data_IF_563701207887
#
_entry.id   IF_563701207887
#
_cell.length_a   1.000
_cell.length_b   1.000
_cell.length_c   1.000
_cell.angle_alpha   90.00
_cell.angle_beta   90.00
_cell.angle_gamma   90.00
#
_symmetry.space_group_name_H-M   'P 1'
#
loop_
_entity.id
_entity.type
_entity.pdbx_description
1 polymer ?
#
# COMPACT_ATOMS: atom_id res chain seq x y z
N UNK A 1 -23.87 -4.96 20.94
CA UNK A 1 -22.64 -4.05 21.08
C UNK A 1 -22.59 -3.30 21.76
N UNK A 2 -21.24 -2.90 22.40
CA UNK A 2 -20.72 -1.91 22.85
C UNK A 2 -19.72 -1.08 21.82
N UNK A 3 -20.25 -0.38 20.92
CA UNK A 3 -19.67 0.57 20.24
C UNK A 3 -19.78 2.47 20.14
N UNK A 4 -19.10 3.03 20.47
CA UNK A 4 -19.33 4.29 20.52
C UNK A 4 -19.62 5.12 19.29
N UNK A 5 -21.34 5.35 19.44
CA UNK A 5 -21.43 5.83 17.58
C UNK A 5 -21.45 7.18 18.29
N UNK A 6 -20.62 7.81 16.98
CA UNK A 6 -20.04 9.13 17.21
C UNK A 6 -21.38 10.26 16.57
N UNK A 7 -21.61 10.92 17.29
CA UNK A 7 -22.90 12.26 16.97
C UNK A 7 -22.21 12.63 15.51
N UNK A 8 -22.63 12.69 14.51
CA UNK A 8 -22.92 13.08 13.34
C UNK A 8 -23.86 14.64 13.14
N UNK A 9 -23.32 15.60 12.72
CA UNK A 9 -24.54 16.98 13.24
C UNK A 9 -24.01 17.94 11.98
N UNK A 10 -23.06 18.15 11.38
CA UNK A 10 -22.92 19.02 10.36
C UNK A 10 -22.97 18.42 8.72
N UNK A 11 -23.14 17.38 8.26
CA UNK A 11 -23.19 16.67 7.17
C UNK A 11 -23.39 17.43 6.36
N UNK A 12 -24.38 17.85 5.96
CA UNK A 12 -25.24 18.59 5.27
C UNK A 12 -24.44 19.91 4.97
N UNK A 13 -23.97 20.58 6.00
CA UNK A 13 -23.17 21.76 6.00
C UNK A 13 -22.02 21.54 5.41
N UNK A 14 -21.31 20.44 5.57
CA UNK A 14 -19.45 20.11 5.09
C UNK A 14 -19.61 19.76 3.61
N UNK A 15 -21.09 18.75 3.57
CA UNK A 15 -20.86 18.69 2.02
C UNK A 15 -21.18 20.15 1.13
N UNK A 16 -21.47 20.62 1.36
CA UNK A 16 -22.30 22.03 0.98
C UNK A 16 -20.81 22.98 0.80
N UNK A 17 -19.48 23.24 1.66
CA UNK A 17 -19.12 23.63 2.28
C UNK A 17 -17.61 22.94 1.24
N UNK A 18 -17.67 21.90 1.75
CA UNK A 18 -16.47 21.15 1.09
C UNK A 18 -16.19 20.43 -0.67
N UNK A 19 -17.65 20.74 -1.36
CA UNK A 19 -18.35 19.81 -2.28
C UNK A 19 -18.15 18.96 -2.24
N UNK A 20 -18.39 17.84 -1.38
CA UNK A 20 -18.12 16.36 -0.98
C UNK A 20 -19.79 15.38 -0.77
N UNK A 21 -19.63 14.18 -1.32
CA UNK A 21 -20.86 13.30 -1.11
C UNK A 21 -21.40 13.37 0.63
N UNK A 22 -22.16 12.59 1.18
CA UNK A 22 -22.61 12.55 1.96
C UNK A 22 -21.96 11.37 3.17
N UNK A 23 -21.15 10.26 2.11
CA UNK A 23 -20.46 9.07 2.96
C UNK A 23 -19.10 10.24 3.62
N UNK A 24 -18.30 10.73 2.49
CA UNK A 24 -17.55 11.51 2.76
C UNK A 24 -17.62 12.70 4.06
N UNK A 25 -18.65 13.43 4.08
CA UNK A 25 -18.89 14.78 4.87
C UNK A 25 -18.97 14.01 6.11
N UNK A 26 -20.28 12.66 6.15
CA UNK A 26 -19.85 11.87 7.87
C UNK A 26 -18.62 11.48 8.16
N UNK A 27 -17.37 11.11 7.65
CA UNK A 27 -16.27 10.86 8.51
C UNK A 27 -15.42 12.04 8.31
N UNK A 28 -15.61 13.11 7.65
CA UNK A 28 -15.38 14.29 7.97
C UNK A 28 -15.74 15.06 9.42
N UNK A 29 -17.04 14.83 9.63
CA UNK A 29 -17.52 15.40 11.25
C UNK A 29 -17.14 14.35 12.01
N UNK A 30 -17.18 12.94 11.61
CA UNK A 30 -16.98 12.12 13.17
C UNK A 30 -15.59 12.26 13.12
N UNK A 31 -14.69 12.94 12.48
CA UNK A 31 -13.16 12.78 12.65
C UNK A 31 -12.90 13.84 12.96
N UNK A 32 -13.60 15.21 12.89
CA UNK A 32 -13.16 16.45 13.35
C UNK A 32 -12.41 17.12 12.74
N UNK A 33 -12.52 16.55 10.80
CA UNK A 33 -11.01 17.26 10.42
C UNK A 33 -11.31 18.61 9.86
N UNK A 34 -10.76 19.28 10.05
CA UNK A 34 -10.83 20.87 9.72
C UNK A 34 -10.70 21.01 7.82
N UNK A 35 -11.26 22.32 7.36
CA UNK A 35 -11.24 22.07 6.20
C UNK A 35 -9.88 22.05 5.63
N UNK A 36 -8.98 23.22 6.38
CA UNK A 36 -7.69 23.02 6.71
C UNK A 36 -6.84 21.71 6.37
N UNK A 37 -7.08 20.66 7.27
CA UNK A 37 -6.54 19.29 7.01
C UNK A 37 -7.22 18.60 5.78
N UNK A 38 -8.20 19.02 5.86
CA UNK A 38 -9.40 18.31 4.31
C UNK A 38 -8.65 18.74 2.94
N UNK A 39 -8.05 19.41 2.59
CA UNK A 39 -7.73 20.27 1.51
C UNK A 39 -6.15 19.58 1.36
N UNK A 40 -5.60 19.63 2.67
CA UNK A 40 -4.03 18.78 2.43
C UNK A 40 -4.51 17.44 2.43
N UNK A 41 -5.10 16.80 2.78
CA UNK A 41 -5.38 15.24 1.93
C UNK A 41 -5.40 15.19 0.90
N UNK A 42 -5.98 16.31 0.19
CA UNK A 42 -6.39 16.40 -1.42
C UNK A 42 -5.02 17.07 -2.38
N UNK A 43 -4.81 17.84 -1.99
CA UNK A 43 -3.69 18.47 -2.00
C UNK A 43 -2.12 17.67 -2.63
N UNK A 44 -2.00 17.79 -4.38
CA UNK A 44 -0.72 16.92 -4.55
C UNK A 44 1.11 17.33 -3.87
N UNK A 45 1.36 16.19 -3.70
CA UNK A 45 2.51 17.28 -2.81
C UNK A 45 4.19 16.44 -3.85
N UNK A 46 5.27 16.89 -4.19
CA UNK A 46 6.30 16.85 -4.59
C UNK A 46 7.63 16.28 -3.74
N UNK A 47 7.95 15.79 -3.88
CA UNK A 47 9.25 15.95 -3.01
C UNK A 47 10.27 16.85 -3.85
N UNK A 48 11.29 17.36 -3.07
CA UNK A 48 11.99 18.69 -3.73
C UNK A 48 13.38 18.16 -3.31
N UNK A 49 14.25 17.93 -4.32
CA UNK A 49 15.58 17.33 -3.66
C UNK A 49 16.64 18.45 -2.65
N UNK A 50 16.00 19.45 -2.91
CA UNK A 50 16.65 21.14 -2.24
C UNK A 50 16.24 20.75 -0.68
N UNK A 51 14.79 19.84 -0.16
CA UNK A 51 15.02 19.81 1.29
C UNK A 51 15.29 19.10 1.73
N UNK A 52 16.42 18.29 1.00
CA UNK A 52 17.58 17.03 1.98
C UNK A 52 18.77 17.36 1.98
N UNK A 53 19.29 17.98 3.03
CA UNK A 53 20.98 18.23 3.23
C UNK A 53 21.61 17.23 2.62
N UNK A 54 22.67 17.39 1.89
CA UNK A 54 23.47 16.57 1.57
C UNK A 54 23.06 16.12 -0.13
N UNK A 55 21.59 15.96 -0.31
CA UNK A 55 21.16 15.64 -1.32
C UNK A 55 21.65 15.84 -2.99
N UNK A 56 21.52 17.13 -2.94
CA UNK A 56 22.30 18.08 -4.03
C UNK A 56 23.71 17.95 -4.24
N UNK A 57 24.44 17.47 -3.21
CA UNK A 57 25.97 17.40 -3.38
C UNK A 57 26.18 15.85 -4.08
N UNK A 58 25.29 14.92 -3.31
CA UNK A 58 25.32 13.83 -3.70
C UNK A 58 24.56 13.33 -5.53
N UNK A 59 23.72 13.87 -5.64
CA UNK A 59 23.48 14.47 -6.99
C UNK A 59 24.54 15.04 -7.97
N UNK A 60 25.19 15.90 -7.74
CA UNK A 60 26.48 16.34 -8.21
C UNK A 60 27.37 15.65 -8.35
N UNK A 61 27.91 14.83 -7.83
CA UNK A 61 29.12 13.75 -7.43
C UNK A 61 28.77 12.82 -8.04
N UNK A 62 27.22 12.09 -8.14
CA UNK A 62 27.04 11.20 -9.10
C UNK A 62 27.37 11.76 -10.56
N UNK A 63 26.72 12.80 -11.33
CA UNK A 63 26.88 13.23 -12.30
C UNK A 63 28.23 13.56 -12.77
N UNK A 64 29.03 14.34 -11.85
CA UNK A 64 30.45 14.20 -12.17
C UNK A 64 31.04 12.81 -12.43
N UNK A 65 30.82 12.07 -11.72
CA UNK A 65 31.69 10.78 -11.86
C UNK A 65 31.14 10.17 -13.05
N UNK A 66 29.85 9.54 -13.62
CA UNK A 66 28.74 9.49 -14.56
C UNK A 66 29.60 10.15 -15.81
N UNK A 67 30.20 11.66 -15.84
CA UNK A 67 30.25 12.05 -17.03
C UNK A 67 31.90 11.79 -17.23
N UNK A 68 32.27 11.53 -16.16
CA UNK A 68 33.86 11.39 -16.04
C UNK A 68 34.28 9.34 -16.45
N UNK A 69 33.14 8.72 -17.14
CA UNK A 69 32.76 7.52 -16.77
C UNK A 69 33.43 6.68 -15.79
N UNK A 70 33.49 7.20 -14.82
CA UNK A 70 33.85 6.24 -13.57
C UNK A 70 32.95 5.41 -13.27
N UNK A 71 33.66 4.23 -12.34
CA UNK A 71 32.37 3.00 -12.49
C UNK A 71 31.89 3.08 -10.61
N UNK A 72 31.05 3.01 -10.47
CA UNK A 72 30.70 3.26 -8.98
C UNK A 72 30.43 1.74 -8.94
N UNK A 73 30.35 1.81 -7.67
CA UNK A 73 30.00 0.35 -6.63
C UNK A 73 29.30 0.68 -5.25
N UNK A 74 27.84 -0.16 -6.11
CA UNK A 74 27.34 -0.25 -4.69
C UNK A 74 26.92 -1.14 -3.69
N UNK A 75 26.71 -0.55 -2.10
CA UNK A 75 27.16 -2.02 -1.31
C UNK A 75 25.46 -0.92 -0.38
N UNK A 76 24.85 -2.34 0.16
CA UNK A 76 23.70 -2.06 0.71
C UNK A 76 23.66 -3.69 2.12
N UNK A 77 22.92 -3.31 2.92
CA UNK A 77 22.46 -3.97 4.22
C UNK A 77 21.43 -4.88 3.76
N UNK A 78 21.14 -6.17 4.31
CA UNK A 78 19.96 -6.71 3.96
C UNK A 78 18.35 -6.80 4.11
N UNK A 79 18.41 -4.70 4.62
CA UNK A 79 16.65 -4.74 5.30
C UNK A 79 16.13 -4.42 3.75
N UNK A 80 14.98 -5.02 4.39
CA UNK A 80 13.83 -4.39 2.88
C UNK A 80 13.63 -3.17 1.84
N UNK A 81 13.74 -2.11 2.88
CA UNK A 81 14.23 -0.73 2.54
C UNK A 81 15.34 -0.59 1.43
N UNK A 82 16.09 -1.07 2.00
CA UNK A 82 17.77 -0.88 1.43
C UNK A 82 17.60 -1.88 0.51
N UNK A 83 17.52 -3.27 0.05
CA UNK A 83 16.91 -3.60 -0.76
C UNK A 83 16.13 -2.93 -2.27
N UNK A 84 15.05 -2.28 -2.03
CA UNK A 84 14.42 -1.32 -3.00
C UNK A 84 15.28 -0.32 -3.29
N UNK A 85 15.51 0.57 -2.46
CA UNK A 85 16.91 1.64 -2.82
C UNK A 85 18.06 1.72 -3.30
N UNK A 86 18.72 -0.03 -3.25
CA UNK A 86 19.60 -0.72 -4.10
C UNK A 86 19.30 -0.64 -5.79
N UNK A 87 17.91 -1.04 -5.72
CA UNK A 87 17.06 -1.91 -6.97
C UNK A 87 16.95 -0.68 -7.86
N UNK A 88 16.41 0.77 -6.98
CA UNK A 88 16.56 2.06 -7.93
C UNK A 88 17.63 2.56 -8.10
N UNK A 89 18.71 2.68 -7.35
CA UNK A 89 19.69 3.08 -7.93
C UNK A 89 20.55 2.56 -8.93
N UNK A 90 20.85 1.31 -9.20
CA UNK A 90 21.39 0.45 -10.00
C UNK A 90 20.73 0.42 -11.20
N UNK A 91 18.82 0.60 -11.28
CA UNK A 91 18.34 0.00 -12.18
C UNK A 91 18.29 1.56 -13.27
N UNK A 92 18.82 3.10 -12.48
CA UNK A 92 18.87 3.87 -12.71
C UNK A 92 20.55 4.26 -13.33
N UNK A 93 21.17 3.63 -13.19
CA UNK A 93 22.40 3.88 -13.32
C UNK A 93 22.27 2.75 -14.67
N UNK A 94 21.99 1.22 -14.84
CA UNK A 94 21.83 0.41 -15.92
C UNK A 94 21.15 1.51 -16.90
N UNK A 95 19.87 2.82 -16.61
CA UNK A 95 19.65 2.98 -17.82
C UNK A 95 20.02 4.22 -18.45
N UNK A 96 21.36 5.39 -17.44
CA UNK A 96 22.16 5.83 -17.84
C UNK A 96 23.30 5.24 -18.34
N UNK A 97 23.35 3.74 -18.48
CA UNK A 97 23.99 3.30 -19.13
C UNK A 97 25.54 3.75 -18.55
N UNK A 98 25.59 3.58 -16.98
CA UNK A 98 26.39 4.01 -16.28
C UNK A 98 27.55 2.24 -16.14
N UNK A 99 28.86 2.68 -15.59
CA UNK A 99 29.55 1.33 -15.20
C UNK A 99 29.50 1.39 -13.88
N UNK A 100 28.46 0.05 -13.25
CA UNK A 100 28.57 0.04 -11.97
C UNK A 100 28.81 -2.05 -11.40
N UNK A 101 29.16 -1.85 -10.29
CA UNK A 101 28.95 -3.01 -9.67
C UNK A 101 28.11 -3.25 -8.17
N UNK A 102 28.08 -4.44 -8.13
CA UNK A 102 27.10 -4.43 -6.85
C UNK A 102 27.64 -5.58 -5.72
N UNK A 103 28.02 -4.94 -4.44
CA UNK A 103 28.57 -5.67 -3.53
C UNK A 103 28.12 -6.15 -2.06
N UNK A 104 27.57 -7.06 -1.84
CA UNK A 104 27.17 -7.23 -0.02
C UNK A 104 28.36 -6.89 0.94
N UNK A 105 28.75 -6.39 1.25
CA UNK A 105 29.57 -5.77 2.75
C UNK A 105 29.04 -5.85 4.05
N UNK A 106 29.78 -7.24 4.71
CA UNK A 106 29.34 -6.98 5.81
C UNK A 106 30.27 -6.41 6.82
N UNK A 107 31.27 -5.87 6.72
CA UNK A 107 32.69 -5.29 6.91
C UNK A 107 33.14 -4.10 6.29
N UNK A 108 33.54 -2.91 7.20
CA UNK A 108 34.31 -1.38 6.63
C UNK A 108 34.26 -1.07 5.48
N UNK A 109 33.18 -0.94 4.82
CA UNK A 109 33.02 0.49 3.24
C UNK A 109 34.17 1.14 3.26
N UNK A 110 35.02 2.04 4.38
CA UNK A 110 36.08 2.67 4.58
C UNK A 110 37.14 2.47 3.77
N UNK A 111 36.94 0.77 3.68
CA UNK A 111 38.41 0.51 2.80
C UNK A 111 37.90 0.22 1.08
N UNK A 112 36.93 0.37 1.18
CA UNK A 112 36.90 0.56 -0.50
C UNK A 112 37.28 1.89 -1.19
N UNK A 113 37.65 1.52 -2.28
CA UNK A 113 38.24 1.84 -3.45
C UNK A 113 36.94 2.86 -4.22
N UNK A 114 37.25 3.37 -4.78
CA UNK A 114 36.22 4.33 -5.84
C UNK A 114 35.01 5.05 -5.35
N UNK A 115 34.54 5.27 -6.67
CA UNK A 115 33.29 5.95 -6.21
C UNK A 115 32.06 4.42 -5.79
N UNK A 116 31.58 5.05 -4.49
CA UNK A 116 30.70 4.03 -3.34
C UNK A 116 29.48 4.89 -3.27
N UNK A 117 28.46 4.11 -3.62
CA UNK A 117 27.00 4.01 -2.92
C UNK A 117 26.68 3.19 -1.99
N UNK A 118 26.36 3.99 -0.77
CA UNK A 118 26.09 2.91 0.22
C UNK A 118 25.37 3.22 0.74
N UNK A 119 24.45 2.58 1.20
CA UNK A 119 22.67 2.22 1.28
C UNK A 119 22.82 1.21 3.20
N UNK A 120 22.63 1.85 4.00
CA UNK A 120 22.80 1.29 5.18
C UNK A 120 22.06 1.87 6.80
N UNK A 121 22.33 2.86 7.01
CA UNK A 121 21.16 3.57 8.06
C UNK A 121 20.75 4.56 7.35
N UNK A 122 21.89 5.00 6.59
CA UNK A 122 21.90 6.97 5.38
C UNK A 122 22.37 5.88 4.14
N UNK A 123 21.82 7.13 3.19
CA UNK A 123 22.22 7.21 1.75
C UNK A 123 23.52 7.89 1.48
N UNK A 124 24.39 7.24 1.32
CA UNK A 124 25.77 8.14 1.49
C UNK A 124 26.67 7.75 -0.21
N UNK A 125 27.18 8.70 -0.22
CA UNK A 125 28.15 9.09 -1.33
C UNK A 125 30.13 8.93 -0.63
N UNK A 126 31.04 8.34 -1.03
CA UNK A 126 32.20 8.34 -0.60
C UNK A 126 32.74 7.63 -1.81
N UNK A 127 34.33 8.14 -1.88
CA UNK A 127 35.29 8.04 -2.75
C UNK A 127 36.40 8.66 -1.35
N UNK A 128 37.03 7.85 -1.70
CA UNK A 128 38.32 8.08 -0.35
C UNK A 128 39.59 8.33 -0.81
N UNK A 129 39.65 8.32 -2.47
CA UNK A 129 40.85 8.76 -3.05
C UNK A 129 40.79 10.43 -3.47
N UNK A 130 39.29 10.91 -3.54
CA UNK A 130 39.09 12.54 -3.64
C UNK A 130 38.63 13.10 -2.44
N UNK A 131 38.70 11.84 -0.96
CA UNK A 131 38.60 12.70 0.27
C UNK A 131 37.15 13.31 0.30
N UNK A 132 36.11 12.43 -0.55
CA UNK A 132 35.08 12.88 -0.62
C UNK A 132 33.68 11.96 0.16
N UNK A 133 33.25 12.41 1.09
CA UNK A 133 32.09 11.49 1.63
C UNK A 133 31.07 12.50 2.32
N UNK A 134 30.22 12.21 1.66
CA UNK A 134 28.84 12.90 2.05
C UNK A 134 27.28 11.94 1.91
N UNK A 135 26.64 12.26 2.76
CA UNK A 135 25.40 11.77 3.59
C UNK A 135 24.37 12.43 3.71
N UNK A 136 22.94 12.02 3.37
CA UNK A 136 21.62 12.64 2.92
C UNK A 136 21.46 12.33 4.50
N UNK A 137 20.96 13.79 5.07
CA UNK A 137 20.37 13.44 6.36
C UNK A 137 18.65 13.72 6.41
N UNK A 138 17.80 12.86 6.25
CA UNK A 138 16.35 12.39 5.34
C UNK A 138 15.83 11.99 6.64
N UNK A 139 14.40 11.95 6.86
CA UNK A 139 13.28 11.79 7.47
C UNK A 139 12.98 10.28 6.47
N UNK A 140 12.49 10.54 5.48
CA UNK A 140 12.07 9.34 4.45
C UNK A 140 12.84 8.13 4.34
N UNK A 141 12.03 7.02 3.91
CA UNK A 141 12.31 5.76 3.33
C UNK A 141 13.98 5.49 2.22
N UNK A 142 14.82 5.16 2.34
CA UNK A 142 16.18 5.35 2.08
C UNK A 142 15.79 5.15 0.60
N UNK A 143 14.51 3.96 0.43
CA UNK A 143 13.96 4.10 -1.81
C UNK A 143 13.47 5.18 -2.23
N UNK A 144 12.33 6.17 -0.86
CA UNK A 144 12.13 7.44 -1.48
C UNK A 144 13.29 8.36 -1.38
N UNK A 145 13.96 8.46 -0.99
CA UNK A 145 15.53 8.94 -1.00
C UNK A 145 16.32 8.75 -2.23
N UNK A 146 16.46 7.23 -1.94
CA UNK A 146 16.80 7.22 -3.91
C UNK A 146 16.55 7.94 -5.04
N UNK A 147 14.81 7.15 -4.52
CA UNK A 147 13.70 8.05 -5.97
C UNK A 147 14.05 9.28 -6.26
N UNK A 148 14.48 9.87 -4.74
CA UNK A 148 14.07 11.52 -5.09
C UNK A 148 15.55 12.10 -5.53
N UNK A 149 16.87 11.50 -5.42
CA UNK A 149 17.87 11.51 -6.30
C UNK A 149 17.87 11.42 -7.57
N UNK A 150 17.60 9.94 -8.21
CA UNK A 150 18.15 9.05 -8.86
C UNK A 150 16.59 9.79 -10.14
N UNK A 151 15.38 10.41 -9.67
CA UNK A 151 14.69 10.42 -10.73
C UNK A 151 15.26 12.18 -11.18
N UNK A 152 16.28 12.67 -11.03
CA UNK A 152 16.51 14.39 -11.54
C UNK A 152 17.40 13.44 -12.44
N UNK A 153 17.79 12.17 -12.88
CA UNK A 153 18.82 12.04 -13.75
C UNK A 153 17.45 10.86 -15.07
N UNK A 154 16.58 10.16 -14.17
CA UNK A 154 15.98 9.05 -15.18
C UNK A 154 14.71 8.61 -14.13
N UNK A 155 13.73 9.38 -15.28
CA UNK A 155 12.18 8.94 -14.41
C UNK A 155 11.75 7.62 -15.01
N UNK A 156 11.87 6.72 -13.80
CA UNK A 156 11.58 5.39 -14.19
C UNK A 156 9.84 5.12 -12.83
N UNK A 157 8.92 5.08 -13.72
CA UNK A 157 7.56 4.57 -12.88
C UNK A 157 7.99 3.35 -12.10
N UNK A 158 8.50 2.31 -12.40
CA UNK A 158 8.68 1.32 -11.21
C UNK A 158 9.17 1.45 -9.99
N UNK A 159 9.99 2.75 -10.22
CA UNK A 159 10.87 3.07 -9.08
C UNK A 159 9.57 3.84 -8.27
N UNK A 160 8.71 4.43 -8.75
CA UNK A 160 8.15 5.30 -7.87
C UNK A 160 6.82 3.99 -6.96
N UNK A 161 6.82 2.83 -7.64
CA UNK A 161 6.24 2.01 -7.36
C UNK A 161 7.28 0.74 -6.33
N UNK A 162 8.37 1.21 -6.09
CA UNK A 162 9.15 0.57 -5.17
C UNK A 162 9.54 1.68 -3.99
N UNK A 163 9.65 2.90 -4.34
CA UNK A 163 9.59 3.68 -3.06
C UNK A 163 8.11 4.04 -2.42
N UNK A 164 7.02 3.74 -2.83
CA UNK A 164 6.03 3.58 -2.32
C UNK A 164 5.61 2.33 -1.29
N UNK A 165 6.10 1.59 -1.67
CA UNK A 165 6.19 0.39 -1.42
C UNK A 165 7.29 0.21 0.09
N UNK A 166 8.32 0.78 0.06
CA UNK A 166 9.12 0.79 0.95
C UNK A 166 8.53 1.71 2.04
N UNK A 167 7.83 2.78 2.25
CA UNK A 167 7.05 3.49 2.96
C UNK A 167 6.46 2.52 3.58
N UNK A 168 5.91 1.44 3.23
CA UNK A 168 4.65 0.77 4.18
C UNK A 168 5.83 -0.43 5.12
N UNK A 169 7.13 -0.87 4.55
CA UNK A 169 7.55 -1.76 5.10
C UNK A 169 8.66 -0.68 6.17
N UNK A 170 9.19 0.60 6.10
CA UNK A 170 9.55 1.22 7.36
C UNK A 170 8.46 2.40 8.45
N UNK A 171 7.48 1.50 7.89
CA UNK A 171 6.36 2.53 8.81
C UNK A 171 5.99 4.14 8.63
N UNK A 172 6.49 4.30 7.96
CA UNK A 172 6.51 6.14 7.84
C UNK A 172 5.18 6.50 7.29
N UNK A 173 4.68 7.43 8.22
CA UNK A 173 3.50 8.07 7.80
C UNK A 173 2.61 8.48 6.71
N UNK A 174 1.65 7.94 6.22
CA UNK A 174 1.40 8.07 4.56
C UNK A 174 0.41 9.32 4.59
N UNK A 175 0.97 10.55 4.82
CA UNK A 175 0.31 11.59 4.88
C UNK A 175 1.35 12.30 3.84
N UNK A 176 0.90 13.91 3.15
CA UNK A 176 1.20 14.32 2.63
C UNK A 176 1.97 13.97 1.15
N UNK A 177 3.23 14.05 1.38
CA UNK A 177 4.07 13.09 0.22
C UNK A 177 4.07 12.23 -0.03
N UNK A 178 4.09 11.48 1.00
CA UNK A 178 4.44 9.81 0.81
C UNK A 178 2.70 9.44 1.00
N UNK A 179 1.37 10.25 0.99
CA UNK A 179 0.14 9.54 0.56
C UNK A 179 0.13 10.04 -0.66
N UNK A 180 0.75 11.05 -1.70
CA UNK A 180 1.07 11.43 -3.04
C UNK A 180 1.54 10.11 -3.25
N UNK A 181 2.96 10.04 -3.04
CA UNK A 181 3.72 8.92 -3.70
C UNK A 181 3.07 7.82 -3.99
N UNK A 182 1.84 7.09 -2.92
CA UNK A 182 1.12 6.37 -2.72
C UNK A 182 0.18 6.19 -3.69
N UNK A 183 -0.53 6.63 -3.83
CA UNK A 183 -1.49 7.35 -4.80
C UNK A 183 -0.91 7.16 -6.06
N UNK A 184 -0.26 7.41 -6.94
CA UNK A 184 0.89 7.68 -7.95
C UNK A 184 1.16 5.42 -8.01
N UNK A 185 1.80 5.54 -7.02
CA UNK A 185 2.27 3.57 -7.16
C UNK A 185 1.25 2.86 -7.19
N UNK A 186 -0.18 3.22 -6.68
CA UNK A 186 -0.80 2.54 -6.82
C UNK A 186 -1.53 2.29 -7.96
N UNK A 187 -1.58 3.56 -8.71
CA UNK A 187 -2.17 3.56 -10.37
C UNK A 187 -0.97 2.78 -10.97
N UNK A 188 -0.14 3.03 -11.03
CA UNK A 188 1.40 2.81 -12.03
C UNK A 188 1.20 1.33 -11.82
N UNK A 189 0.93 0.30 -10.69
CA UNK A 189 0.97 -1.04 -9.93
C UNK A 189 -0.47 -1.90 -10.95
N UNK A 190 -1.84 -0.63 -10.86
CA UNK A 190 -2.67 -1.41 -11.65
C UNK A 190 -2.84 -0.59 -12.61
N UNK A 191 -2.37 -0.24 -13.64
CA UNK A 191 -1.67 0.09 -15.29
C UNK A 191 -0.67 -1.07 -15.49
N UNK A 192 0.34 -1.15 -15.19
CA UNK A 192 1.28 -1.48 -15.71
C UNK A 192 1.51 -3.06 -15.20
N UNK A 193 0.50 -3.46 -14.03
CA UNK A 193 0.31 -5.20 -13.81
C UNK A 193 1.64 -5.69 -13.70
N UNK A 194 2.87 -5.25 -13.13
CA UNK A 194 4.39 -5.73 -13.00
C UNK A 194 4.36 -7.15 -12.22
N UNK A 195 4.37 -8.16 -12.92
CA UNK A 195 4.48 -9.70 -12.68
C UNK A 195 5.40 -10.08 -11.88
N UNK A 196 6.21 -9.06 -11.16
CA UNK A 196 6.92 -9.33 -9.89
C UNK A 196 5.93 -8.97 -8.17
N UNK A 197 5.16 -7.91 -8.60
CA UNK A 197 4.26 -8.03 -7.48
C UNK A 197 2.89 -8.20 -8.07
N UNK A 198 2.54 -8.92 -8.94
CA UNK A 198 1.29 -9.54 -8.98
C UNK A 198 1.70 -10.78 -8.23
N UNK A 199 2.62 -11.49 -8.80
CA UNK A 199 2.73 -12.93 -8.05
C UNK A 199 2.33 -13.01 -6.86
N UNK A 200 2.44 -12.05 -5.77
CA UNK A 200 2.07 -12.10 -4.45
C UNK A 200 0.62 -11.59 -4.08
N UNK A 201 0.15 -10.86 -5.17
CA UNK A 201 -0.68 -9.80 -5.13
C UNK A 201 -2.28 -10.58 -5.22
N UNK A 202 -1.88 -11.90 -6.11
CA UNK A 202 -3.17 -12.64 -6.52
C UNK A 202 -2.72 -14.01 -6.58
N UNK A 203 -3.30 -15.17 -6.04
CA UNK A 203 -2.66 -16.55 -6.40
C UNK A 203 -3.13 -16.81 -7.43
N UNK A 204 -2.46 -18.14 -7.77
CA UNK A 204 -2.73 -18.60 -9.73
C UNK A 204 -4.55 -18.74 -9.70
N UNK A 205 -4.86 -19.67 -8.86
CA UNK A 205 -6.28 -19.94 -8.73
C UNK A 205 -7.51 -18.65 -9.09
N UNK A 206 -6.72 -17.86 -8.14
CA UNK A 206 -7.92 -16.38 -8.18
C UNK A 206 -7.28 -15.56 -9.40
N UNK A 207 -6.33 -15.88 -9.97
CA UNK A 207 -5.98 -15.14 -11.32
C UNK A 207 -6.80 -15.92 -12.48
N UNK A 208 -6.91 -17.30 -12.47
CA UNK A 208 -7.69 -18.31 -13.31
C UNK A 208 -9.20 -17.88 -13.30
N UNK A 209 -9.41 -17.94 -11.80
CA UNK A 209 -10.96 -17.97 -11.87
C UNK A 209 -11.53 -16.02 -12.32
N UNK A 210 -10.41 -15.49 -12.40
CA UNK A 210 -10.81 -14.06 -12.70
C UNK A 210 -11.00 -13.93 -14.74
N UNK A 211 -9.82 -14.54 -15.36
CA UNK A 211 -9.72 -15.19 -16.50
C UNK A 211 -10.97 -15.69 -16.91
N UNK A 212 -11.09 -16.58 -16.26
CA UNK A 212 -12.20 -17.08 -16.84
C UNK A 212 -13.66 -16.78 -17.00
N UNK A 213 -13.75 -16.08 -15.84
CA UNK A 213 -15.42 -15.24 -15.89
C UNK A 213 -15.24 -13.67 -16.70
N UNK A 214 -14.55 -12.96 -16.69
CA UNK A 214 -14.24 -11.49 -16.97
C UNK A 214 -13.52 -11.74 -18.52
N UNK A 215 -12.52 -12.44 -18.78
CA UNK A 215 -11.42 -12.40 -19.53
C UNK A 215 -10.24 -11.86 -19.82
N UNK A 216 -10.33 -10.70 -18.33
CA UNK A 216 -9.12 -10.15 -17.62
C UNK A 216 -8.93 -10.63 -16.25
N UNK A 217 -7.83 -10.53 -15.64
CA UNK A 217 -7.55 -10.96 -14.32
C UNK A 217 -6.72 -9.19 -13.91
N UNK A 218 -7.67 -8.84 -12.66
CA UNK A 218 -7.09 -7.35 -12.62
C UNK A 218 -6.85 -7.34 -10.45
N UNK A 219 -5.53 -6.96 -10.50
CA UNK A 219 -5.64 -6.37 -9.35
C UNK A 219 -5.18 -5.46 -8.46
N UNK A 220 -5.88 -4.95 -7.60
CA UNK A 220 -5.79 -3.88 -6.23
C UNK A 220 -4.73 -4.22 -5.42
N UNK A 221 -4.27 -3.24 -5.06
CA UNK A 221 -2.97 -2.64 -4.64
C UNK A 221 -3.89 -1.56 -3.22
N UNK A 222 -4.60 -1.79 -2.38
CA UNK A 222 -4.88 -1.57 -1.26
C UNK A 222 -3.95 -1.68 0.01
N UNK A 223 -3.55 -0.95 1.11
CA UNK A 223 -2.60 -0.69 2.05
C UNK A 223 -2.23 -1.56 2.59
N UNK A 224 -3.34 -2.30 3.19
CA UNK A 224 -3.90 -3.73 3.80
C UNK A 224 -2.88 -4.83 3.05
N UNK A 225 -3.60 -4.97 1.84
CA UNK A 225 -3.54 -6.09 1.11
C UNK A 225 -1.54 -5.64 0.86
N UNK A 226 -1.69 -5.15 0.60
CA UNK A 226 0.50 -4.68 0.25
C UNK A 226 1.18 -5.58 1.23
N UNK A 227 0.53 -4.45 2.57
CA UNK A 227 1.68 -4.71 3.96
C UNK A 227 1.33 -6.66 4.12
N UNK A 228 0.17 -7.39 4.15
CA UNK A 228 0.04 -8.65 3.89
C UNK A 228 0.37 -9.60 3.19
N UNK A 229 0.30 -9.33 2.10
CA UNK A 229 0.34 -10.20 0.93
C UNK A 229 2.14 -10.05 0.71
N UNK A 230 2.26 -8.78 0.54
CA UNK A 230 3.18 -8.68 -0.19
C UNK A 230 4.68 -8.03 0.86
N UNK A 231 4.39 -6.97 1.94
CA UNK A 231 5.59 -6.57 2.42
C UNK A 231 6.08 -7.61 4.06
N UNK A 232 5.10 -7.59 4.35
CA UNK A 232 5.18 -8.36 5.53
C UNK A 232 6.10 -10.05 5.39
N UNK A 233 5.51 -11.19 4.53
CA UNK A 233 6.15 -11.78 3.65
C UNK A 233 7.23 -11.34 3.89
N UNK A 234 8.02 -10.75 2.96
CA UNK A 234 9.23 -10.08 2.53
C UNK A 234 10.53 -9.94 3.44
N UNK A 235 9.67 -9.03 4.12
CA UNK A 235 10.26 -9.09 5.74
C UNK A 235 10.72 -9.79 6.40
N UNK A 236 9.60 -11.15 6.33
CA UNK A 236 9.64 -12.18 7.53
C UNK A 236 11.28 -12.66 6.43
N UNK A 237 10.77 -13.19 4.96
CA UNK A 237 11.97 -13.53 4.65
C UNK A 237 13.25 -12.87 4.81
N UNK A 238 13.68 -11.40 4.83
CA UNK A 238 14.78 -11.18 4.97
C UNK A 238 15.31 -11.03 6.63
N UNK A 239 14.17 -11.62 7.37
CA UNK A 239 14.32 -11.45 8.96
C UNK A 239 16.30 -11.84 9.33
N UNK A 240 16.71 -13.12 8.75
CA UNK A 240 17.78 -13.72 9.07
C UNK A 240 19.28 -12.69 8.53
N UNK A 241 18.56 -12.12 8.23
CA UNK A 241 19.71 -10.84 7.43
C UNK A 241 20.85 -11.39 6.52
N UNK A 242 19.79 -12.75 5.46
CA UNK A 242 20.76 -13.77 4.52
C UNK A 242 20.94 -13.17 3.39
N UNK A 243 22.72 -13.09 3.02
CA UNK A 243 22.72 -12.70 2.28
C UNK A 243 22.26 -12.94 0.76
N UNK A 244 22.14 -14.51 0.58
CA UNK A 244 21.41 -15.33 -0.65
C UNK A 244 20.00 -14.48 -0.90
N UNK A 245 19.86 -14.96 0.82
CA UNK A 245 17.52 -14.26 0.38
C UNK A 245 17.71 -13.08 -0.20
N UNK A 246 18.84 -11.98 0.10
CA UNK A 246 18.98 -10.72 -0.42
C UNK A 246 19.05 -11.17 -1.89
N UNK A 247 20.50 -11.39 -2.41
CA UNK A 247 20.56 -11.71 -3.73
C UNK A 247 19.85 -11.87 -5.14
N UNK A 248 18.96 -13.24 -4.30
CA UNK A 248 17.46 -13.83 -4.92
C UNK A 248 16.61 -12.70 -4.82
N UNK A 249 16.23 -11.79 -3.82
CA UNK A 249 15.29 -10.68 -4.11
C UNK A 249 15.81 -9.83 -5.39
N UNK A 250 17.41 -9.13 -5.23
CA UNK A 250 17.72 -8.12 -5.73
C UNK A 250 17.41 -8.36 -7.81
N UNK A 251 17.55 -10.01 -7.54
CA UNK A 251 17.41 -10.83 -8.79
C UNK A 251 15.99 -10.95 -9.20
N UNK A 252 15.07 -10.93 -8.24
CA UNK A 252 13.81 -11.04 -8.62
C UNK A 252 13.24 -9.36 -8.94
N UNK A 253 13.64 -9.13 -8.31
CA UNK A 253 12.78 -7.38 -8.58
C UNK A 253 13.69 -6.69 -9.60
N UNK A 254 14.79 -6.71 -9.71
CA UNK A 254 15.59 -6.09 -10.57
C UNK A 254 14.96 -5.61 -12.21
N UNK A 255 14.58 -6.81 -12.43
CA UNK A 255 13.31 -6.89 -14.20
C UNK A 255 11.78 -6.81 -13.39
N UNK A 256 10.99 -5.88 -13.24
CA UNK A 256 9.70 -6.16 -13.17
C UNK A 256 8.78 -6.75 -13.95
N UNK A 257 8.98 -7.21 -15.08
CA UNK A 257 8.16 -8.06 -16.01
C UNK A 257 8.71 -9.22 -16.57
N UNK A 258 10.25 -9.75 -15.68
CA UNK A 258 10.81 -11.00 -15.55
C UNK A 258 9.75 -12.19 -15.66
N UNK A 259 9.26 -13.17 -16.91
CA UNK A 259 9.07 -14.31 -16.48
C UNK A 259 9.83 -15.15 -16.70
N UNK A 260 10.07 -16.09 -14.99
CA UNK A 260 10.98 -17.25 -14.79
C UNK A 260 10.31 -18.44 -13.80
N UNK A 261 10.48 -19.15 -14.31
CA UNK A 261 9.91 -20.22 -13.21
C UNK A 261 11.02 -20.16 -11.54
N UNK A 262 11.92 -20.13 -12.09
CA UNK A 262 12.65 -19.90 -11.00
C UNK A 262 11.97 -18.72 -10.04
N UNK A 263 11.94 -17.76 -10.15
CA UNK A 263 11.11 -16.76 -9.84
C UNK A 263 9.26 -16.59 -9.32
N UNK A 264 8.57 -17.32 -10.01
CA UNK A 264 7.72 -18.21 -9.80
C UNK A 264 7.51 -18.81 -8.23
N UNK A 265 8.77 -19.69 -8.20
CA UNK A 265 9.00 -21.11 -7.01
C UNK A 265 9.83 -19.84 -5.64
N UNK A 266 10.06 -18.80 -6.33
CA UNK A 266 10.89 -17.76 -4.98
C UNK A 266 9.40 -17.48 -4.34
N UNK A 267 8.74 -16.89 -5.21
CA UNK A 267 7.42 -16.16 -4.83
C UNK A 267 6.54 -16.65 -4.18
N UNK A 268 6.29 -18.12 -4.73
CA UNK A 268 5.77 -19.07 -3.51
C UNK A 268 6.10 -19.68 -2.16
N UNK A 269 7.49 -19.87 -2.37
CA UNK A 269 8.27 -19.43 -1.23
C UNK A 269 7.99 -18.53 0.29
N UNK A 270 7.80 -17.46 -0.37
CA UNK A 270 8.01 -16.12 0.05
C UNK A 270 6.48 -16.08 0.69
N UNK A 271 5.35 -16.08 -0.22
CA UNK A 271 4.01 -16.12 0.26
C UNK A 271 3.65 -17.09 1.40
N UNK A 272 4.33 -18.13 1.73
CA UNK A 272 4.06 -19.19 2.77
C UNK A 272 4.57 -18.23 4.37
N UNK A 273 5.33 -17.30 4.40
CA UNK A 273 5.54 -16.83 5.60
C UNK A 273 3.82 -15.78 5.76
N UNK A 274 3.40 -16.29 7.40
CA UNK A 274 1.82 -16.19 7.43
C UNK A 274 2.43 -14.59 8.37
N UNK A 275 1.74 -13.82 8.31
CA UNK A 275 1.64 -12.56 9.24
C UNK A 275 -0.10 -12.60 9.69
N UNK A 276 -0.13 -12.29 10.83
CA UNK A 276 -1.51 -11.69 11.37
C UNK A 276 -1.67 -10.29 10.83
N UNK A 277 -2.96 -10.38 10.34
CA UNK A 277 -3.38 -9.07 10.00
C UNK A 277 -3.82 -7.92 11.25
N UNK A 278 -3.25 -7.13 10.68
CA UNK A 278 -3.11 -5.79 11.61
C UNK A 278 -4.61 -5.24 10.66
N UNK A 279 -5.16 -5.01 12.19
CA UNK A 279 -6.85 -4.51 12.27
C UNK A 279 -6.46 -2.86 11.76
N UNK A 280 -7.24 -2.53 10.11
CA UNK A 280 -6.98 -1.51 9.67
C UNK A 280 -7.78 -0.23 10.64
N UNK A 281 -8.87 -0.77 11.06
CA UNK A 281 -9.97 0.35 11.89
C UNK A 281 -9.84 0.64 13.35
N UNK A 282 -10.26 1.54 13.87
CA UNK A 282 -10.32 1.91 15.12
C UNK A 282 -11.93 1.23 15.56
N UNK A 283 -11.54 0.24 16.40
CA UNK A 283 -13.06 -0.64 17.02
C UNK A 283 -13.83 0.38 17.88
N UNK A 284 -13.19 1.64 18.51
CA UNK A 284 -14.10 2.13 19.44
C UNK A 284 -14.68 2.86 19.16
N UNK A 285 -15.29 3.67 17.37
CA UNK A 285 -16.32 4.69 16.91
C UNK A 285 -16.50 4.09 15.79
N UNK A 286 -17.99 4.18 15.60
CA UNK A 286 -18.75 3.80 14.10
C UNK A 286 -19.55 5.14 13.76
N UNK A 287 -19.64 5.17 12.83
CA UNK A 287 -20.47 6.07 11.81
C UNK A 287 -21.83 5.53 11.50
N UNK A 288 -22.70 6.10 11.77
CA UNK A 288 -24.19 5.71 11.12
C UNK A 288 -24.58 5.58 9.82
N UNK A 289 -25.29 4.73 9.06
CA UNK A 289 -25.92 4.78 7.71
C UNK A 289 -26.60 4.02 7.78
N UNK A 290 -27.34 4.37 6.62
CA UNK A 290 -28.90 3.78 5.55
C UNK A 290 -28.33 3.15 4.77
N UNK A 291 -29.21 2.12 4.47
CA UNK A 291 -29.22 1.60 3.41
C UNK A 291 -28.96 2.17 2.21
N UNK A 292 -30.21 3.24 1.77
CA UNK A 292 -29.75 4.12 0.57
C UNK A 292 -28.34 4.98 0.45
N UNK A 293 -27.97 5.11 1.54
CA UNK A 293 -26.67 5.67 1.37
C UNK A 293 -25.31 5.20 0.92
N UNK A 294 -26.16 4.14 1.00
CA UNK A 294 -24.76 2.41 0.52
C UNK A 294 -24.75 2.58 -0.97
N UNK A 295 -23.72 3.27 -1.67
CA UNK A 295 -23.72 3.31 -3.15
C UNK A 295 -22.72 3.28 -3.50
N UNK A 296 -22.47 3.03 -4.78
CA UNK A 296 -21.03 2.16 -5.54
C UNK A 296 -20.41 3.80 -5.63
N UNK A 297 -20.57 4.84 -6.27
CA UNK A 297 -20.35 6.25 -6.47
C UNK A 297 -20.16 6.88 -5.17
N UNK A 298 -21.33 6.96 -4.48
CA UNK A 298 -19.99 6.77 -2.84
C UNK A 298 -19.80 6.22 -2.27
N UNK A 299 -19.00 4.70 -2.00
CA UNK A 299 -18.00 4.35 -1.47
C UNK A 299 -16.59 4.80 -2.55
N UNK A 300 -16.70 5.01 -3.57
CA UNK A 300 -15.34 5.38 -4.78
C UNK A 300 -14.89 6.56 -3.73
N UNK A 301 -15.98 7.18 -3.87
CA UNK A 301 -15.60 8.70 -3.72
C UNK A 301 -14.66 8.50 -2.16
N UNK A 302 -15.34 8.30 -1.20
CA UNK A 302 -15.02 8.08 0.09
C UNK A 302 -13.37 7.70 0.20
N UNK A 303 -13.17 5.98 -0.60
CA UNK A 303 -12.26 5.57 -0.69
C UNK A 303 -10.78 6.14 -1.45
N UNK A 304 -11.33 7.01 -2.83
CA UNK A 304 -10.50 7.62 -3.49
C UNK A 304 -10.67 9.42 -2.48
N UNK A 305 -10.95 9.34 -1.51
CA UNK A 305 -10.89 10.84 -0.46
C UNK A 305 -9.70 10.44 0.64
N UNK A 306 -10.04 9.01 0.68
CA UNK A 306 -9.56 8.62 2.38
C UNK A 306 -8.58 7.78 2.00
N UNK A 307 -8.39 6.92 1.17
CA UNK A 307 -7.43 6.27 0.87
C UNK A 307 -6.37 6.88 0.40
N UNK A 308 -4.41 6.48 0.98
CA UNK A 308 -4.36 4.68 1.85
C UNK A 308 -5.05 5.19 3.42
N UNK A 309 -5.74 4.19 3.96
CA UNK A 309 -5.88 4.56 5.73
C UNK A 309 -4.35 3.79 6.27
N UNK A 310 -3.78 4.26 7.30
CA UNK A 310 -2.47 4.28 7.59
C UNK A 310 -2.78 4.69 9.60
N UNK A 311 -1.96 4.13 10.42
CA UNK A 311 -2.07 3.87 11.64
C UNK A 311 -2.28 5.86 12.15
N UNK A 312 -2.21 7.08 11.06
CA UNK A 312 -2.35 7.92 11.87
C UNK A 312 -3.58 8.41 10.94
N UNK A 313 -4.47 7.95 10.17
CA UNK A 313 -5.68 8.02 9.97
C UNK A 313 -6.41 6.16 9.39
N UNK A 314 -7.29 6.07 10.82
CA UNK A 314 -7.49 4.31 10.57
C UNK A 314 -8.89 4.66 9.45
N UNK A 315 -9.34 3.67 9.08
CA UNK A 315 -10.56 3.13 8.25
C UNK A 315 -11.46 3.30 9.05
N UNK A 316 -12.62 3.91 8.59
CA UNK A 316 -13.91 3.87 9.10
C UNK A 316 -14.65 3.23 9.41
N UNK A 317 -15.08 2.73 10.45
CA UNK A 317 -16.32 1.52 10.64
C UNK A 317 -18.28 2.32 10.59
N UNK A 318 -18.37 1.46 10.25
CA UNK A 318 -20.03 2.34 9.53
C UNK A 318 -20.81 0.90 10.63
N UNK A 319 -21.95 1.37 11.16
CA UNK A 319 -22.93 0.94 11.51
C UNK A 319 -24.54 1.02 10.59
N UNK A 320 -25.08 -0.10 9.97
CA UNK A 320 -26.17 -0.41 9.47
C UNK A 320 -27.31 -0.97 10.91
N UNK A 321 -27.69 -0.13 11.20
CA UNK A 321 -29.03 -0.67 12.32
C UNK A 321 -30.35 -1.03 11.78
N UNK A 322 -30.90 -2.33 12.29
CA UNK A 322 -31.89 -2.40 12.31
C UNK A 322 -32.82 -2.87 10.80
N UNK A 323 -31.59 -3.49 10.17
CA UNK A 323 -31.88 -3.98 8.90
C UNK A 323 -32.32 -4.89 8.29
N UNK A 324 -33.37 -5.30 7.34
CA UNK A 324 -33.98 -6.53 7.13
C UNK A 324 -33.49 -7.76 6.42
N UNK A 325 -33.22 -8.82 6.95
CA UNK A 325 -32.69 -9.56 5.87
C UNK A 325 -33.41 -9.78 4.74
N UNK A 326 -32.81 -9.87 3.04
CA UNK A 326 -33.70 -9.90 2.39
C UNK A 326 -33.30 -11.54 1.49
N UNK A 327 -32.08 -11.76 1.60
CA UNK A 327 -31.07 -13.35 1.61
C UNK A 327 -30.20 -13.62 2.34
N UNK A 328 -29.96 -14.38 2.07
CA UNK A 328 -28.57 -15.01 3.46
C UNK A 328 -27.91 -16.42 2.24
N UNK A 329 -26.40 -16.28 2.04
CA UNK A 329 -25.90 -17.39 1.56
C UNK A 329 -24.54 -17.52 2.40
N UNK A 330 -24.06 -19.09 2.58
CA UNK A 330 -23.26 -19.46 3.23
C UNK A 330 -22.31 -20.04 2.33
N UNK A 331 -20.88 -19.78 1.78
CA UNK A 331 -19.66 -20.26 0.85
C UNK A 331 -18.44 -20.85 1.50
N UNK A 332 -17.92 -21.50 0.81
CA UNK A 332 -16.25 -21.81 1.24
C UNK A 332 -16.30 -22.78 2.64
N UNK A 333 -17.44 -23.72 2.54
CA UNK A 333 -18.00 -24.70 3.82
C UNK A 333 -17.91 -23.98 5.00
N UNK A 334 -19.09 -23.01 4.81
CA UNK A 334 -19.21 -22.38 5.85
C UNK A 334 -18.45 -21.29 6.53
N UNK A 335 -17.31 -20.84 5.80
CA UNK A 335 -16.20 -20.03 6.65
C UNK A 335 -16.80 -18.52 5.77
N UNK A 336 -17.33 -18.30 4.83
CA UNK A 336 -18.11 -17.36 4.32
C UNK A 336 -19.33 -17.13 4.64
N UNK A 337 -19.81 -15.63 4.56
CA UNK A 337 -21.46 -15.19 4.88
C UNK A 337 -21.53 -14.66 4.15
N UNK A 338 -22.76 -14.26 3.00
CA UNK A 338 -23.34 -13.36 2.62
C UNK A 338 -24.50 -13.40 2.63
N UNK A 339 -24.93 -11.84 2.92
CA UNK A 339 -26.08 -10.76 3.97
C UNK A 339 -26.23 -10.06 2.40
N UNK A 340 -27.76 -10.38 1.46
CA UNK A 340 -28.52 -9.78 0.60
C UNK A 340 -29.47 -8.65 1.45
N UNK A 341 -29.64 -7.11 1.49
CA UNK A 341 -30.68 -5.94 1.04
C UNK A 341 -31.23 -5.66 -0.13
N UNK A 342 -32.27 -5.71 0.17
CA UNK A 342 -33.08 -4.63 -1.54
C UNK A 342 -33.08 -2.93 -0.73
N UNK A 343 -32.59 -2.36 -2.02
CA UNK A 343 -32.97 -0.66 -1.40
C UNK A 343 -33.84 -0.49 -3.12
N UNK A 344 -34.24 0.45 -2.97
CA UNK A 344 -34.95 1.34 -4.12
C UNK A 344 -33.78 1.50 -5.30
N UNK A 345 -32.37 1.47 -4.59
CA UNK A 345 -31.39 1.07 -5.96
C UNK A 345 -31.06 0.20 -6.18
N UNK A 346 -30.90 -1.06 -5.97
CA UNK A 346 -30.58 -2.11 -6.33
C UNK A 346 -29.94 -2.97 -4.97
N UNK A 347 -29.40 -3.86 -5.30
CA UNK A 347 -28.93 -4.88 -3.66
C UNK A 347 -27.56 -4.31 -3.08
N UNK A 348 -27.63 -3.86 -2.34
CA UNK A 348 -26.66 -3.73 -1.38
C UNK A 348 -25.96 -5.35 -0.09
N UNK A 349 -24.71 -5.63 -0.69
CA UNK A 349 -24.35 -6.60 0.23
C UNK A 349 -23.44 -6.84 1.11
N UNK A 350 -23.72 -7.26 2.41
CA UNK A 350 -22.52 -7.28 3.10
C UNK A 350 -22.14 -8.84 3.68
N UNK A 351 -21.04 -9.01 3.88
CA UNK A 351 -19.92 -9.95 3.30
C UNK A 351 -19.26 -10.26 4.70
N UNK A 352 -18.93 -11.13 4.87
CA UNK A 352 -18.24 -11.60 6.23
C UNK A 352 -16.96 -13.61 5.70
N UNK A 353 -15.92 -13.48 6.09
CA UNK A 353 -14.81 -14.38 5.53
C UNK A 353 -14.09 -14.61 6.70
N UNK A 354 -14.27 -15.91 7.04
CA UNK A 354 -13.33 -16.67 8.70
C UNK A 354 -13.29 -15.45 9.80
N UNK A 355 -14.81 -15.02 10.08
CA UNK A 355 -15.07 -13.76 10.87
C UNK A 355 -16.34 -14.98 11.79
N UNK A 356 -16.17 -14.84 13.46
CA UNK A 356 -17.45 -15.63 14.12
C UNK A 356 -18.61 -15.55 13.64
N UNK A 357 -19.17 -13.98 13.04
CA UNK A 357 -20.55 -13.55 12.63
C UNK A 357 -21.05 -14.53 11.76
N UNK A 358 -19.82 -15.40 10.71
CA UNK A 358 -20.37 -16.35 9.72
C UNK A 358 -21.32 -17.63 10.73
N UNK A 359 -21.06 -18.01 12.14
CA UNK A 359 -21.41 -18.85 12.51
C UNK A 359 -22.83 -18.79 12.74
N UNK A 360 -23.15 -17.43 13.00
CA UNK A 360 -24.69 -16.97 13.61
C UNK A 360 -25.90 -17.59 12.92
N UNK A 361 -26.84 -18.02 13.49
CA UNK A 361 -28.41 -18.21 12.58
C UNK A 361 -29.07 -17.34 12.48
N UNK A 362 -28.58 -16.81 10.48
CA UNK A 362 -29.74 -15.52 10.20
C UNK A 362 -30.59 -16.01 9.25
N UNK A 363 -31.60 -15.63 9.27
CA UNK A 363 -32.53 -16.12 8.18
C UNK A 363 -32.86 -14.83 7.71
N UNK A 364 -33.99 -15.67 6.40
CA UNK A 364 -34.83 -14.23 5.64
C UNK A 364 -35.52 -13.63 6.25
N UNK A 365 -35.94 -12.37 6.56
CA UNK A 365 -37.23 -11.54 7.49
C UNK A 365 -36.53 -10.95 8.72
N UNK A 366 -34.99 -11.52 9.08
CA UNK A 366 -34.87 -10.80 10.54
C UNK A 366 -34.02 -9.94 10.25
N UNK A 367 -34.05 -8.69 11.26
CA UNK A 367 -33.71 -7.91 11.58
C UNK A 367 -33.06 -7.88 12.58
N UNK A 368 -31.74 -7.37 11.82
CA UNK A 368 -30.03 -7.29 12.35
C UNK A 368 -29.47 -6.01 12.30
N UNK A 369 -28.30 -5.82 13.14
CA UNK A 369 -27.49 -4.79 13.10
C UNK A 369 -26.51 -4.72 12.64
N UNK A 370 -25.29 -4.69 11.67
CA UNK A 370 -23.80 -4.68 11.16
C UNK A 370 -23.40 -3.50 11.43
N UNK A 371 -21.91 -3.88 11.79
CA UNK A 371 -20.99 -2.92 11.86
C UNK A 371 -19.97 -3.35 10.67
N UNK A 372 -19.28 -2.87 9.98
CA UNK A 372 -18.32 -3.10 9.09
C UNK A 372 -17.39 -1.77 8.22
N UNK A 373 -16.94 -2.32 7.55
CA UNK A 373 -16.20 -1.34 6.33
C UNK A 373 -17.04 -1.42 5.02
N UNK A 374 -17.42 -0.20 4.52
CA UNK A 374 -18.19 0.13 4.08
C UNK A 374 -16.73 -0.70 2.05
N UNK A 375 -17.25 -1.32 1.11
CA UNK A 375 -16.34 -1.75 -0.31
C UNK A 375 -17.37 -1.87 -0.71
N UNK A 376 -16.63 -1.68 -2.01
CA UNK A 376 -17.52 -2.55 -3.93
C UNK A 376 -17.10 -4.15 -3.89
N UNK A 377 -17.94 -4.66 -3.81
CA UNK A 377 -17.38 -6.38 -3.80
C UNK A 377 -16.89 -6.51 -5.61
N UNK A 378 -15.57 -6.80 -5.30
CA UNK A 378 -14.53 -6.86 -6.41
C UNK A 378 -15.54 -8.17 -7.48
N UNK A 379 -15.96 -8.73 -6.97
CA UNK A 379 -16.78 -9.84 -7.42
C UNK A 379 -17.95 -9.74 -8.79
N UNK A 380 -18.61 -9.10 -7.75
CA UNK A 380 -20.01 -8.45 -8.25
C UNK A 380 -20.36 -6.86 -8.61
N UNK A 381 -19.61 -6.70 -7.96
CA UNK A 381 -19.16 -4.90 -8.24
C UNK A 381 -20.44 -4.19 -7.60
N UNK A 382 -21.17 -4.72 -6.80
CA UNK A 382 -21.98 -4.41 -6.22
C UNK A 382 -21.74 -3.59 -4.72
N UNK A 383 -22.22 -2.44 -4.41
CA UNK A 383 -21.98 -1.57 -2.96
C UNK A 383 -21.84 -2.40 -1.33
N UNK A 384 -21.38 -2.36 -0.87
CA UNK A 384 -21.71 -3.55 0.29
C UNK A 384 -20.84 -3.22 1.90
N UNK A 385 -20.98 -3.92 2.88
CA UNK A 385 -20.32 -4.22 3.92
C UNK A 385 -19.66 -5.12 4.13
N UNK A 386 -18.01 -4.44 4.50
CA UNK A 386 -17.14 -6.27 5.26
C UNK A 386 -17.38 -6.51 6.54
N UNK A 387 -17.97 -7.19 7.40
CA UNK A 387 -18.52 -6.92 8.49
C UNK A 387 -17.49 -7.71 9.26
N UNK A 388 -17.51 -6.66 10.11
CA UNK A 388 -16.76 -6.64 10.92
C UNK A 388 -17.48 -7.57 12.57
N UNK A 389 -18.43 -6.92 12.44
CA UNK A 389 -19.49 -7.80 13.92
C UNK A 389 -20.76 -7.51 13.26
N UNK A 390 -21.57 -8.36 13.98
CA UNK A 390 -22.92 -7.93 13.57
C UNK A 390 -23.78 -8.72 15.12
N UNK A 391 -25.64 -8.53 15.22
CA UNK A 391 -26.15 -8.48 16.29
C UNK A 391 -27.55 -9.05 15.47
N UNK A 392 -28.08 -9.96 15.86
CA UNK A 392 -29.38 -10.13 15.39
C UNK A 392 -30.76 -9.76 16.73
N UNK A 393 -31.71 -8.78 16.14
CA UNK A 393 -32.49 -8.39 16.72
C UNK A 393 -33.97 -9.56 16.71
N UNK A 394 -34.47 -9.88 18.28
CA UNK A 394 -34.99 -10.52 18.32
C UNK A 394 -36.61 -10.02 17.64
#
# INVERSE_FOLDING_TARGET
>A
MNYNEVNIVNTETIMKQLDVNALVAKVIDAKGLTEEKFHALNEDYEYHLGDYSGAEDIKNIIKESYDNDEKFLIVSDPKLDNLFASIIVIRSLAKMKARFEIKYINKDEYMLKGNVIAIHDTLQFHNNQKNIHLEVETDLSLSTMAYVIMKEFVRDSYSIALASIANICTNVPLSYANRTLFKRAKEILEDKQYVVFERFMITPEKRNAQLLRSGNAYTTYHLSKMKNLLVNPLMNFLKDNDEKRWNALLSYFFNPNKRDSKLSKLALAITKFKTDDEKEYDESQVIEVTLDEIRIDEIKNLSETFEPYYDGFKRPLFILKNVVVTDRRRFDLAKGLEISFRTKHGLVKATAYNNPVTKLDIKAGDTISIVGTLTINAFSGLPGLSIVNMEKHN
#
